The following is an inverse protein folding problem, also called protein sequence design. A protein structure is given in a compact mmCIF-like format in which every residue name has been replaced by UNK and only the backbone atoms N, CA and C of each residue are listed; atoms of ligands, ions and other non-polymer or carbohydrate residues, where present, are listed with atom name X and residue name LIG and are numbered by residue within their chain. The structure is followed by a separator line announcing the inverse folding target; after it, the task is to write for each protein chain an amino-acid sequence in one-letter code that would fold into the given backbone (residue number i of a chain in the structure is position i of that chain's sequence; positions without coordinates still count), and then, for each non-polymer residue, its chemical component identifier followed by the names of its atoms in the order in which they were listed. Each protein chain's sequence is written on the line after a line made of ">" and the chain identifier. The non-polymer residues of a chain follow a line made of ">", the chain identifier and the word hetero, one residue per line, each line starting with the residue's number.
data_IF_954401740657
#
_entry.id   IF_954401740657
#
_cell.length_a   1.000
_cell.length_b   1.000
_cell.length_c   1.000
_cell.angle_alpha   90.00
_cell.angle_beta   90.00
_cell.angle_gamma   90.00
#
_symmetry.space_group_name_H-M   'P 1'
#
loop_
_entity.id
_entity.type
_entity.pdbx_description
1 polymer ?
#
# COMPACT_ATOMS: atom_id res chain seq x y z
N UNK A 1 6.87 4.63 -36.51
CA UNK A 1 5.58 5.47 -37.06
C UNK A 1 4.28 4.18 -36.70
N UNK A 2 3.91 4.26 -36.00
CA UNK A 2 2.31 3.42 -35.72
C UNK A 2 1.31 4.89 -36.43
N UNK A 3 0.84 4.23 -37.41
CA UNK A 3 -0.37 5.54 -37.50
C UNK A 3 -1.22 5.23 -36.70
N UNK A 4 -2.05 5.93 -36.56
CA UNK A 4 -2.75 6.17 -35.54
C UNK A 4 -4.45 5.87 -36.73
N UNK A 5 -4.95 4.69 -36.99
CA UNK A 5 -6.20 4.85 -37.93
C UNK A 5 -7.49 5.59 -37.26
N UNK A 6 -7.95 6.23 -37.75
CA UNK A 6 -8.80 7.53 -37.38
C UNK A 6 -10.52 6.81 -37.06
N UNK A 7 -10.78 6.63 -36.15
CA UNK A 7 -11.59 5.94 -35.54
C UNK A 7 -12.69 6.86 -35.92
N UNK A 8 -13.78 6.02 -36.90
CA UNK A 8 -14.76 6.48 -37.53
C UNK A 8 -16.07 7.53 -36.51
N UNK A 9 -16.71 8.62 -36.88
CA UNK A 9 -17.63 8.99 -36.04
C UNK A 9 -18.84 8.09 -35.52
N UNK A 10 -19.39 6.88 -36.47
CA UNK A 10 -20.05 5.99 -36.45
C UNK A 10 -19.48 4.94 -35.13
N UNK A 11 -18.26 4.46 -35.36
CA UNK A 11 -17.69 3.41 -34.17
C UNK A 11 -17.42 4.13 -32.68
N UNK A 12 -17.50 5.94 -32.54
CA UNK A 12 -17.59 6.38 -31.53
C UNK A 12 -19.23 6.54 -30.80
N UNK A 13 -19.93 6.14 -32.17
CA UNK A 13 -21.34 5.98 -31.42
C UNK A 13 -21.61 4.73 -31.43
N UNK A 14 -20.97 3.96 -31.41
CA UNK A 14 -21.29 2.73 -31.38
C UNK A 14 -20.21 1.80 -29.90
N UNK A 15 -18.98 2.64 -29.82
CA UNK A 15 -18.68 2.34 -28.50
C UNK A 15 -19.16 3.31 -27.09
N UNK A 16 -19.66 4.48 -27.73
CA UNK A 16 -20.65 5.08 -26.77
C UNK A 16 -22.27 4.26 -26.20
N UNK A 17 -22.70 4.20 -27.31
CA UNK A 17 -24.07 2.46 -27.07
C UNK A 17 -23.63 1.44 -26.13
N UNK A 18 -22.12 0.98 -26.48
CA UNK A 18 -21.55 -0.23 -25.84
C UNK A 18 -21.75 0.25 -24.25
N UNK A 19 -20.74 1.36 -23.89
CA UNK A 19 -20.68 2.10 -23.14
C UNK A 19 -21.96 2.12 -21.45
N UNK A 20 -22.77 2.62 -22.37
CA UNK A 20 -24.17 3.02 -21.47
C UNK A 20 -24.73 1.48 -21.33
N UNK A 21 -24.68 0.85 -22.45
CA UNK A 21 -25.62 -0.57 -21.99
C UNK A 21 -24.56 -1.30 -20.73
N UNK A 22 -22.95 -1.19 -21.34
CA UNK A 22 -22.50 -1.85 -19.56
C UNK A 22 -22.88 -0.84 -18.27
N UNK A 23 -22.97 0.41 -18.42
CA UNK A 23 -23.13 0.96 -17.44
C UNK A 23 -24.63 0.87 -16.62
N UNK A 24 -25.56 0.85 -17.71
CA UNK A 24 -26.81 0.67 -17.29
C UNK A 24 -26.59 -0.77 -16.63
N UNK A 25 -25.89 -2.01 -17.60
CA UNK A 25 -25.88 -2.96 -16.64
C UNK A 25 -25.13 -3.27 -15.20
N UNK A 26 -23.85 -2.71 -15.16
CA UNK A 26 -23.48 -2.46 -14.06
C UNK A 26 -24.17 -1.62 -13.00
N UNK A 27 -25.16 -0.72 -13.44
CA UNK A 27 -26.08 -0.26 -12.19
C UNK A 27 -27.56 -1.47 -11.90
N UNK A 28 -27.61 -2.22 -12.85
CA UNK A 28 -28.58 -3.26 -12.58
C UNK A 28 -28.08 -4.34 -11.62
N UNK A 29 -26.82 -4.32 -11.55
CA UNK A 29 -26.37 -5.76 -10.74
C UNK A 29 -25.48 -5.00 -9.04
N UNK A 30 -26.22 -3.95 -9.23
CA UNK A 30 -25.46 -3.09 -7.55
C UNK A 30 -26.32 -3.10 -6.48
N UNK A 31 -27.48 -3.91 -6.80
CA UNK A 31 -28.70 -3.60 -6.04
C UNK A 31 -28.80 -5.49 -5.03
N UNK A 32 -28.25 -6.30 -5.69
CA UNK A 32 -27.72 -8.09 -5.23
C UNK A 32 -26.92 -8.52 -4.40
N UNK A 33 -26.99 -8.99 -3.94
CA UNK A 33 -25.39 -9.86 -2.83
C UNK A 33 -24.95 -10.43 -3.80
N UNK A 34 -24.00 -10.98 -3.07
CA UNK A 34 -23.12 -11.97 -3.89
C UNK A 34 -24.03 -12.71 -4.70
N UNK A 35 -23.82 -13.01 -5.74
CA UNK A 35 -24.30 -13.07 -6.61
C UNK A 35 -24.64 -14.90 -6.52
N UNK A 36 -25.57 -15.45 -6.82
CA UNK A 36 -26.81 -16.38 -6.32
C UNK A 36 -27.25 -16.86 -4.87
N UNK A 37 -27.04 -15.86 -3.84
CA UNK A 37 -27.77 -15.87 -2.58
C UNK A 37 -29.18 -15.12 -2.45
N UNK A 38 -29.99 -15.93 -2.24
CA UNK A 38 -31.48 -15.76 -2.46
C UNK A 38 -32.04 -14.35 -1.03
N UNK A 39 -33.05 -13.70 -1.66
CA UNK A 39 -33.28 -12.73 -1.22
C UNK A 39 -34.03 -12.98 0.37
N UNK A 40 -34.11 -13.99 0.27
CA UNK A 40 -35.27 -14.03 0.96
C UNK A 40 -35.28 -16.03 1.55
N UNK A 41 -34.85 -16.30 2.83
CA UNK A 41 -34.97 -17.98 3.05
C UNK A 41 -35.98 -17.96 4.18
N UNK A 42 -36.51 -19.86 4.81
CA UNK A 42 -37.24 -20.04 5.70
C UNK A 42 -36.16 -20.87 6.44
N UNK A 43 -35.99 -20.43 8.14
CA UNK A 43 -35.46 -21.53 8.80
C UNK A 43 -35.99 -22.19 9.02
N UNK A 44 -35.90 -23.82 8.96
CA UNK A 44 -36.56 -25.32 9.80
C UNK A 44 -35.96 -25.19 11.31
N UNK A 45 -37.11 -24.92 12.06
CA UNK A 45 -36.82 -25.38 13.27
C UNK A 45 -37.53 -26.65 13.68
N UNK A 46 -37.98 -27.35 12.77
CA UNK A 46 -38.98 -28.70 13.53
C UNK A 46 -40.30 -28.11 14.00
N UNK A 47 -41.13 -29.09 14.09
CA UNK A 47 -42.77 -29.32 14.53
C UNK A 47 -42.78 -29.26 16.05
N UNK A 48 -41.83 -29.32 16.63
CA UNK A 48 -42.31 -29.71 18.39
C UNK A 48 -41.85 -27.88 18.77
N UNK A 49 -41.47 -27.20 18.05
CA UNK A 49 -41.10 -25.62 18.39
C UNK A 49 -42.36 -24.73 18.60
N UNK A 50 -42.60 -24.53 19.64
CA UNK A 50 -43.61 -22.77 19.52
C UNK A 50 -43.25 -21.96 19.33
N UNK A 51 -43.89 -20.64 18.82
CA UNK A 51 -43.33 -19.28 17.71
C UNK A 51 -42.59 -18.57 19.16
N UNK A 52 -42.98 -18.83 20.35
CA UNK A 52 -42.46 -18.12 21.61
C UNK A 52 -40.86 -18.86 22.13
N UNK A 53 -40.47 -19.89 21.47
CA UNK A 53 -39.15 -20.29 21.85
C UNK A 53 -38.31 -19.96 21.16
N UNK A 54 -37.45 -18.96 22.41
CA UNK A 54 -36.42 -18.00 22.26
C UNK A 54 -35.28 -18.87 21.32
N UNK A 55 -34.85 -18.36 20.12
CA UNK A 55 -34.11 -18.83 19.21
C UNK A 55 -32.63 -19.59 19.56
N UNK A 56 -31.87 -19.03 20.88
CA UNK A 56 -30.87 -19.66 21.61
C UNK A 56 -31.52 -21.02 22.21
N UNK A 57 -32.65 -21.42 22.17
CA UNK A 57 -32.99 -22.80 22.33
C UNK A 57 -33.15 -23.91 21.34
N UNK A 58 -33.17 -23.59 20.12
CA UNK A 58 -32.94 -24.26 18.81
C UNK A 58 -31.96 -25.40 18.86
N UNK A 59 -31.91 -26.48 19.13
CA UNK A 59 -30.97 -27.50 19.11
C UNK A 59 -30.31 -28.04 17.71
N UNK A 60 -31.07 -27.31 16.38
CA UNK A 60 -30.68 -27.73 14.98
C UNK A 60 -31.94 -26.61 14.37
N UNK A 61 -30.81 -26.13 13.18
CA UNK A 61 -31.81 -25.32 12.27
C UNK A 61 -31.19 -25.50 10.82
N UNK A 62 -32.06 -25.67 10.04
CA UNK A 62 -31.77 -26.19 8.58
C UNK A 62 -32.42 -24.59 8.16
N UNK A 63 -32.29 -24.56 6.31
CA UNK A 63 -32.84 -23.79 5.24
C UNK A 63 -33.03 -23.86 4.26
N UNK A 64 -34.35 -23.71 3.68
CA UNK A 64 -35.06 -24.32 2.69
C UNK A 64 -35.41 -22.66 1.92
N UNK A 65 -35.48 -22.23 0.55
CA UNK A 65 -35.75 -21.26 -0.28
C UNK A 65 -37.90 -21.45 0.14
N UNK A 66 -38.41 -22.06 0.46
CA UNK A 66 -40.05 -22.50 0.65
C UNK A 66 -40.61 -22.60 1.67
N UNK A 67 -41.50 -22.26 2.32
CA UNK A 67 -41.78 -22.83 3.99
C UNK A 67 -42.31 -24.08 3.98
N UNK A 68 -42.11 -24.79 4.70
CA UNK A 68 -42.05 -26.26 5.18
C UNK A 68 -42.91 -26.31 5.96
N UNK A 69 -42.90 -25.68 7.25
CA UNK A 69 -43.84 -25.76 8.33
C UNK A 69 -44.05 -24.43 8.95
N UNK A 70 -45.34 -24.07 9.42
CA UNK A 70 -45.91 -22.89 9.85
C UNK A 70 -45.46 -22.33 10.90
N UNK A 71 -44.12 -23.19 11.70
CA UNK A 71 -43.58 -23.39 12.71
C UNK A 71 -42.02 -22.10 12.02
N UNK A 72 -41.91 -22.16 10.56
CA UNK A 72 -40.43 -21.60 10.06
C UNK A 72 -40.26 -20.66 10.40
N UNK A 73 -39.37 -19.76 10.65
CA UNK A 73 -38.70 -18.32 10.52
C UNK A 73 -38.61 -17.53 9.05
N UNK A 74 -39.30 -16.84 8.56
CA UNK A 74 -38.54 -16.27 7.62
C UNK A 74 -37.78 -15.19 7.45
N UNK A 75 -36.66 -15.15 7.05
CA UNK A 75 -35.47 -14.59 7.41
C UNK A 75 -35.41 -13.77 5.77
N UNK A 76 -35.44 -12.58 5.75
CA UNK A 76 -35.01 -11.58 4.34
C UNK A 76 -33.75 -10.93 4.60
N UNK A 77 -33.47 -10.82 3.57
CA UNK A 77 -32.07 -10.10 3.57
C UNK A 77 -32.37 -8.70 3.48
N UNK A 78 -31.39 -7.91 4.52
CA UNK A 78 -31.38 -6.62 5.15
C UNK A 78 -31.29 -5.91 3.57
N UNK A 79 -32.32 -4.92 3.44
CA UNK A 79 -31.56 -4.06 2.27
C UNK A 79 -30.94 -3.45 2.72
N UNK A 80 -29.70 -2.96 1.89
CA UNK A 80 -28.48 -1.72 2.08
C UNK A 80 -29.76 -0.75 1.83
N UNK A 81 -29.56 0.13 2.84
CA UNK A 81 -30.40 1.63 3.31
C UNK A 81 -29.49 2.73 1.42
N UNK A 82 -30.66 2.68 0.90
CA UNK A 82 -30.27 3.70 0.24
C UNK A 82 -29.98 4.99 0.70
N UNK A 83 -28.37 5.41 0.63
CA UNK A 83 -27.61 6.69 0.44
C UNK A 83 -28.92 7.82 0.31
N UNK A 84 -29.06 8.67 1.29
CA UNK A 84 -29.61 10.31 1.53
C UNK A 84 -29.05 11.26 0.70
N UNK A 85 -29.61 11.55 -0.07
CA UNK A 85 -29.07 13.12 -0.99
C UNK A 85 -28.06 14.06 -0.21
N UNK A 86 -28.36 14.13 1.12
CA UNK A 86 -27.59 14.60 1.82
C UNK A 86 -25.68 14.13 2.04
N UNK A 87 -26.03 12.85 2.31
CA UNK A 87 -24.81 11.89 2.44
C UNK A 87 -23.97 11.44 1.40
N UNK A 88 -25.02 11.45 0.04
CA UNK A 88 -24.11 11.81 -1.25
C UNK A 88 -23.24 13.33 -1.73
N UNK A 89 -24.23 14.35 -1.32
CA UNK A 89 -23.41 15.88 -1.36
C UNK A 89 -22.28 15.69 -0.28
N UNK A 90 -22.26 15.74 0.53
CA UNK A 90 -21.16 15.61 1.82
C UNK A 90 -20.30 14.78 1.04
N UNK A 91 -20.03 13.94 0.83
CA UNK A 91 -19.22 12.56 -0.14
C UNK A 91 -18.41 13.25 -0.86
N UNK A 92 -19.69 14.20 -1.55
CA UNK A 92 -18.92 14.86 -3.10
C UNK A 92 -17.85 15.74 -3.02
N UNK A 93 -18.13 16.43 -1.64
CA UNK A 93 -17.48 17.67 -1.04
C UNK A 93 -16.66 17.48 -0.66
N UNK A 94 -16.10 16.13 0.39
CA UNK A 94 -15.07 15.57 0.83
C UNK A 94 -14.07 14.91 -0.54
N UNK A 95 -14.67 14.66 -0.98
CA UNK A 95 -14.13 14.05 -2.39
C UNK A 95 -13.37 14.83 -3.08
N UNK A 96 -14.18 16.09 -3.40
CA UNK A 96 -13.53 17.55 -4.05
C UNK A 96 -12.38 18.21 -3.23
N UNK A 97 -12.45 18.20 -1.97
CA UNK A 97 -11.70 18.89 -0.84
C UNK A 97 -10.08 17.44 -1.26
N UNK A 98 -10.25 16.43 -1.08
CA UNK A 98 -8.93 15.30 -1.38
C UNK A 98 -8.44 15.40 -3.04
N UNK A 99 -9.22 15.89 -3.54
CA UNK A 99 -8.21 16.15 -4.55
C UNK A 99 -7.75 16.68 -4.95
N UNK A 100 -8.17 18.31 -4.07
CA UNK A 100 -7.38 19.39 -4.21
C UNK A 100 -6.15 19.23 -3.39
N UNK A 101 -6.16 18.75 -2.24
CA UNK A 101 -5.24 18.42 -1.80
C UNK A 101 -4.10 17.14 -2.17
N UNK A 102 -4.34 16.55 -2.99
CA UNK A 102 -3.57 15.77 -3.89
C UNK A 102 -2.50 16.41 -4.82
N UNK A 103 -3.05 17.58 -5.40
CA UNK A 103 -2.79 17.93 -6.36
C UNK A 103 -1.77 19.23 -6.25
N UNK A 104 -2.04 19.01 -4.61
CA UNK A 104 -0.89 20.57 -3.86
C UNK A 104 0.19 19.27 -3.41
N UNK A 105 0.42 17.86 -3.30
CA UNK A 105 0.78 17.35 -2.61
C UNK A 105 1.92 16.74 -4.19
N UNK A 106 1.28 16.86 -4.93
CA UNK A 106 1.80 16.47 -6.42
C UNK A 106 2.91 17.17 -6.90
N UNK A 107 2.63 19.05 -6.45
CA UNK A 107 2.97 19.88 -6.80
C UNK A 107 4.21 19.99 -5.76
N UNK A 108 4.10 20.08 -4.30
CA UNK A 108 5.58 20.01 -3.59
C UNK A 108 5.98 18.52 -3.93
N UNK A 109 5.87 17.28 -4.42
CA UNK A 109 6.68 16.46 -4.75
C UNK A 109 7.19 16.67 -5.76
N UNK A 110 6.72 17.44 -6.91
CA UNK A 110 8.15 18.09 -8.12
C UNK A 110 8.51 18.98 -7.90
N UNK A 111 8.32 20.13 -7.06
CA UNK A 111 9.16 20.95 -6.48
C UNK A 111 10.91 20.52 -5.46
N UNK A 112 9.88 19.32 -4.75
CA UNK A 112 11.29 18.97 -4.73
C UNK A 112 12.38 17.93 -4.77
N UNK A 113 11.54 17.68 -6.48
CA UNK A 113 12.66 16.51 -6.98
C UNK A 113 13.75 17.42 -7.80
N UNK A 114 12.69 18.87 -8.06
CA UNK A 114 13.47 19.61 -9.01
C UNK A 114 14.55 20.52 -8.09
N UNK A 115 14.07 20.20 -6.91
CA UNK A 115 15.81 20.93 -5.67
C UNK A 115 16.58 19.96 -6.22
N UNK A 116 18.14 20.44 -6.26
CA UNK A 116 19.34 19.69 -7.16
C UNK A 116 19.79 19.14 -5.23
N UNK A 117 18.61 17.90 -5.74
CA UNK A 117 19.61 16.41 -4.51
C UNK A 117 20.38 15.79 -4.91
N UNK A 118 21.79 16.09 -5.55
CA UNK A 118 22.35 15.38 -6.50
C UNK A 118 23.65 15.54 -5.17
N UNK A 119 24.04 17.07 -5.60
CA UNK A 119 25.82 16.94 -5.50
C UNK A 119 25.94 17.64 -4.08
N UNK A 120 25.46 18.44 -3.43
CA UNK A 120 25.89 18.76 -1.68
C UNK A 120 25.58 18.01 -0.96
N UNK A 121 24.65 16.87 -0.75
CA UNK A 121 24.57 16.01 0.34
C UNK A 121 25.57 14.36 0.06
N UNK A 122 25.94 14.16 -1.48
CA UNK A 122 26.79 13.10 -2.04
C UNK A 122 28.35 14.07 -1.51
N UNK A 123 28.03 15.16 -1.49
CA UNK A 123 29.48 15.90 -1.11
C UNK A 123 29.80 15.97 0.17
N UNK A 124 29.25 16.27 0.72
CA UNK A 124 29.26 16.19 2.76
C UNK A 124 29.02 14.87 3.05
N UNK A 125 28.20 14.25 2.41
CA UNK A 125 28.29 12.19 3.15
C UNK A 125 29.91 11.83 2.68
N UNK A 126 30.35 12.29 1.71
CA UNK A 126 31.68 11.77 0.78
C UNK A 126 32.97 12.33 1.56
N UNK A 127 32.73 13.55 2.17
CA UNK A 127 33.76 14.29 3.43
C UNK A 127 34.05 13.43 4.57
N UNK A 128 32.76 13.00 5.23
CA UNK A 128 32.13 12.85 6.13
C UNK A 128 32.54 11.12 6.24
N UNK A 129 32.41 10.79 6.06
CA UNK A 129 32.95 9.25 4.92
C UNK A 129 34.33 9.16 4.95
N UNK A 130 35.59 10.27 4.23
CA UNK A 130 36.89 10.00 3.82
C UNK A 130 37.18 10.88 5.64
N UNK A 131 37.28 11.52 6.46
CA UNK A 131 37.30 12.25 7.94
C UNK A 131 36.96 10.99 8.75
N UNK A 132 36.40 9.97 8.99
CA UNK A 132 35.83 9.04 9.35
C UNK A 132 37.15 7.92 9.07
N UNK A 133 37.33 7.80 7.66
CA UNK A 133 38.32 6.93 7.37
C UNK A 133 39.76 7.43 8.06
N UNK A 134 40.08 8.70 8.07
CA UNK A 134 41.37 9.46 8.63
C UNK A 134 41.54 9.16 10.08
N UNK A 135 40.30 9.50 10.53
CA UNK A 135 40.31 9.25 12.01
C UNK A 135 40.87 7.49 12.61
N UNK A 136 39.79 6.79 11.98
CA UNK A 136 40.35 5.35 11.87
C UNK A 136 41.82 4.96 11.55
N UNK A 137 42.74 5.56 10.45
CA UNK A 137 44.26 5.13 10.47
C UNK A 137 44.84 5.68 11.09
N UNK A 138 44.44 7.35 11.53
CA UNK A 138 45.63 7.52 12.57
C UNK A 138 45.06 6.84 13.90
N UNK A 139 43.94 6.45 14.91
CA UNK A 139 43.99 5.97 15.45
C UNK A 139 44.88 4.30 16.01
N UNK A 140 44.67 3.45 14.69
CA UNK A 140 45.30 2.32 14.35
C UNK A 140 47.07 2.64 14.62
N UNK A 141 47.34 3.64 14.04
CA UNK A 141 48.76 4.09 13.83
C UNK A 141 49.21 4.40 15.33
N UNK A 142 48.23 5.53 16.06
CA UNK A 142 48.66 6.02 17.37
C UNK A 142 48.24 5.16 18.78
N UNK A 143 47.80 3.99 17.94
CA UNK A 143 46.95 2.22 18.81
C UNK A 143 47.80 2.74 20.28
N UNK A 144 46.71 2.15 21.35
CA UNK A 144 48.23 2.93 23.01
C UNK A 144 49.23 1.34 23.12
N UNK A 145 49.83 2.76 23.71
CA UNK A 145 51.30 2.97 22.98
C UNK A 145 51.78 1.86 24.79
N UNK A 146 50.82 2.33 25.63
CA UNK A 146 51.57 2.33 27.42
C UNK A 146 52.20 1.40 28.08
N UNK A 147 53.34 1.07 28.56
CA UNK A 147 53.62 0.01 28.98
C UNK A 147 54.54 -0.97 28.48
N UNK A 148 54.92 -0.43 27.22
CA UNK A 148 55.43 -1.40 26.06
C UNK A 148 56.83 -0.41 25.72
N UNK A 149 58.09 -0.68 25.82
CA UNK A 149 58.89 -0.23 24.49
C UNK A 149 58.85 -0.65 23.10
N UNK A 150 58.61 0.87 22.88
CA UNK A 150 58.05 0.31 21.13
C UNK A 150 59.56 0.91 20.72
N UNK A 151 59.27 -0.67 19.06
CA UNK A 151 60.77 -0.62 18.19
C UNK A 151 60.16 0.18 16.56
N UNK A 152 60.56 1.11 16.11
CA UNK A 152 59.98 1.75 15.37
C UNK A 152 60.54 1.01 13.45
N UNK A 153 61.00 -0.15 14.19
CA UNK A 153 61.03 -0.78 12.76
C UNK A 153 60.33 -2.56 13.30
N UNK A 154 59.66 -2.46 14.28
CA UNK A 154 58.92 -3.60 14.77
C UNK A 154 58.11 -4.42 13.67
N UNK A 155 57.93 -5.45 13.72
CA UNK A 155 56.84 -6.05 13.07
C UNK A 155 55.60 -5.24 13.46
N UNK A 156 55.38 -5.23 14.51
CA UNK A 156 53.98 -4.78 15.01
C UNK A 156 53.98 -3.33 14.56
N UNK A 157 54.93 -2.35 14.43
CA UNK A 157 54.99 -1.19 13.71
C UNK A 157 54.72 -1.13 12.23
N UNK A 158 55.58 -2.27 11.97
CA UNK A 158 54.95 -2.52 10.07
C UNK A 158 53.97 -2.62 9.85
N UNK A 159 53.09 -3.55 10.63
CA UNK A 159 51.54 -4.35 10.52
C UNK A 159 51.04 -2.80 10.78
N UNK A 160 51.15 -1.84 11.91
CA UNK A 160 49.76 -1.05 11.96
C UNK A 160 50.19 -0.01 10.59
N UNK A 161 51.29 0.77 10.56
CA UNK A 161 51.42 1.54 9.28
C UNK A 161 50.60 1.28 7.80
N UNK A 162 51.17 -0.34 7.96
CA UNK A 162 50.43 -0.93 6.52
C UNK A 162 48.64 -0.99 6.30
N UNK A 163 47.80 -1.21 7.57
CA UNK A 163 46.34 -1.37 8.04
C UNK A 163 46.37 0.09 8.34
N UNK A 164 47.25 0.96 8.56
CA UNK A 164 46.80 2.60 8.33
C UNK A 164 46.69 2.72 6.56
N UNK A 165 47.47 2.42 6.09
CA UNK A 165 47.75 2.86 4.78
C UNK A 165 46.79 2.02 4.15
N UNK A 166 46.23 1.04 4.35
CA UNK A 166 45.00 -0.03 3.37
C UNK A 166 43.55 0.95 3.64
N UNK A 167 43.74 1.40 4.84
CA UNK A 167 42.16 2.24 5.44
C UNK A 167 42.37 3.40 4.94
N UNK A 168 43.43 4.17 4.32
CA UNK A 168 43.71 5.69 3.67
C UNK A 168 42.89 4.75 2.00
N UNK A 169 43.67 3.96 1.79
CA UNK A 169 43.05 3.34 0.34
C UNK A 169 41.96 3.43 0.05
N UNK A 170 41.39 2.98 0.70
CA UNK A 170 39.51 3.20 0.90
C UNK A 170 39.13 4.33 0.41
N UNK A 171 39.37 5.27 0.76
CA UNK A 171 39.15 6.71 0.19
C UNK A 171 38.90 6.56 -1.49
N UNK A 172 40.09 6.08 -2.00
CA UNK A 172 40.19 6.04 -3.24
C UNK A 172 39.51 5.00 -4.05
N UNK A 173 38.97 3.46 -3.81
CA UNK A 173 37.98 2.66 -4.33
C UNK A 173 37.00 2.59 -4.55
N UNK A 174 36.50 4.20 -4.34
CA UNK A 174 34.69 4.40 -4.20
C UNK A 174 34.79 4.61 -5.66
N UNK A 175 34.86 4.59 -6.95
CA UNK A 175 34.82 5.09 -7.93
C UNK A 175 34.90 3.23 -9.16
N UNK A 176 35.02 2.30 -8.64
CA UNK A 176 35.52 0.89 -9.07
C UNK A 176 34.30 -0.40 -8.96
N UNK A 177 33.77 -0.33 -9.76
CA UNK A 177 32.58 -1.02 -9.95
C UNK A 177 30.95 -0.78 -9.39
#
# INVERSE_FOLDING_TARGET
>A
MRDEIPVTPEEEAAWREMEQRQAQQATQHQASGPAGAPDRIFLVIGEDVTPDTPFSQLAEVTWCPDRVNDTDIEYVRAQPAAATPDEIEGLRAHVALLKTALAQAERENDELRAQPAAATVTTDAQAIRDAALEEAAAAVEQHDRTGRSWVPDSLWGNITREAAGRIRALKGNSHGE
#
